data_IF_394682301379
#
_entry.id   IF_394682301379
#
_cell.length_a   1.000
_cell.length_b   1.000
_cell.length_c   1.000
_cell.angle_alpha   90.00
_cell.angle_beta   90.00
_cell.angle_gamma   90.00
#
_symmetry.space_group_name_H-M   'P 1'
#
loop_
_entity.id
_entity.type
_entity.pdbx_description
1 polymer ?
#
# COMPACT_ATOMS: atom_id res chain seq x y z
N UNK A 1 2.43 -3.24 19.60
CA UNK A 1 3.92 -2.60 19.38
C UNK A 1 4.12 -2.97 17.94
N UNK A 2 4.27 -2.22 16.96
CA UNK A 2 4.14 -2.16 15.48
C UNK A 2 5.78 -2.77 15.27
N UNK A 3 6.52 -3.34 14.12
CA UNK A 3 7.63 -3.41 14.13
C UNK A 3 8.85 -1.51 14.09
N UNK A 4 7.78 -0.85 13.55
CA UNK A 4 8.50 0.39 13.92
C UNK A 4 8.69 1.22 15.03
N UNK A 5 7.84 1.09 15.76
CA UNK A 5 7.96 1.03 17.57
C UNK A 5 8.90 0.36 18.25
N UNK A 6 9.16 -0.66 17.68
CA UNK A 6 10.46 -1.19 17.96
C UNK A 6 11.94 -1.53 17.28
N UNK A 7 11.57 -0.99 16.07
CA UNK A 7 13.26 0.15 15.70
C UNK A 7 13.54 1.38 16.18
N UNK A 8 12.45 2.45 16.71
CA UNK A 8 12.46 3.69 17.28
C UNK A 8 13.03 3.46 18.50
N UNK A 9 12.30 2.49 19.08
CA UNK A 9 12.89 2.38 20.36
C UNK A 9 14.17 1.68 20.77
N UNK A 10 14.45 1.34 19.75
CA UNK A 10 16.09 0.45 19.65
C UNK A 10 16.08 -1.11 20.35
N UNK A 11 14.56 -1.44 20.27
CA UNK A 11 14.69 -2.83 21.14
C UNK A 11 15.48 -4.08 19.91
N UNK A 12 15.34 -3.50 18.71
CA UNK A 12 16.24 -4.19 18.03
C UNK A 12 17.80 -4.11 17.31
N UNK A 13 18.22 -3.10 18.13
CA UNK A 13 19.63 -2.39 18.24
C UNK A 13 19.30 -1.03 17.38
N UNK A 14 20.55 -0.87 17.76
CA UNK A 14 21.72 0.37 17.36
C UNK A 14 21.26 0.87 15.99
N UNK A 15 21.58 -0.02 15.00
CA UNK A 15 21.45 0.00 13.64
C UNK A 15 20.34 0.35 13.52
N UNK A 16 19.06 -0.31 13.43
CA UNK A 16 17.82 0.05 13.42
C UNK A 16 17.22 1.06 13.64
N UNK A 17 17.69 1.47 15.05
CA UNK A 17 17.45 2.63 15.36
C UNK A 17 17.52 4.29 14.59
N UNK A 18 19.05 3.99 14.17
CA UNK A 18 19.38 4.91 13.49
C UNK A 18 19.07 4.80 12.23
N UNK A 19 18.82 3.95 11.43
CA UNK A 19 18.03 3.52 10.38
C UNK A 19 16.19 4.74 10.37
N UNK A 20 15.73 3.72 11.41
CA UNK A 20 14.11 4.75 12.13
C UNK A 20 14.06 5.88 12.30
N UNK A 21 14.65 6.41 12.69
CA UNK A 21 15.22 8.10 12.82
C UNK A 21 15.50 8.78 11.40
N UNK A 22 16.33 8.31 10.63
CA UNK A 22 16.52 8.94 9.37
C UNK A 22 15.27 8.70 8.31
N UNK A 23 14.87 7.38 8.38
CA UNK A 23 13.24 6.95 7.55
C UNK A 23 12.35 8.14 7.93
N UNK A 24 12.23 8.47 9.14
CA UNK A 24 11.12 9.28 9.50
C UNK A 24 11.65 10.78 9.06
N UNK A 25 12.63 11.43 9.14
CA UNK A 25 13.36 12.76 8.73
C UNK A 25 13.20 12.39 6.69
N UNK A 26 13.20 11.36 5.96
CA UNK A 26 12.92 11.36 4.87
C UNK A 26 11.55 11.42 4.66
N UNK A 27 10.40 10.80 5.33
CA UNK A 27 9.32 10.78 5.26
C UNK A 27 8.41 12.19 5.40
N UNK A 28 8.57 12.89 6.34
CA UNK A 28 8.59 14.36 6.74
C UNK A 28 8.93 15.51 5.53
N UNK A 29 10.42 15.04 4.80
CA UNK A 29 10.73 15.57 3.86
C UNK A 29 9.84 15.75 1.85
N UNK A 30 9.68 13.81 1.92
CA UNK A 30 8.76 13.41 0.73
C UNK A 30 7.58 13.66 1.31
N UNK A 31 6.64 13.63 2.63
CA UNK A 31 5.53 14.85 2.29
C UNK A 31 5.32 15.77 2.23
N UNK A 32 6.42 16.70 2.76
CA UNK A 32 6.76 18.47 2.65
C UNK A 32 6.50 18.60 1.31
N UNK A 33 6.69 18.08 0.01
CA UNK A 33 7.15 17.98 -1.48
C UNK A 33 6.29 17.23 -1.90
N UNK A 34 5.14 16.22 -1.90
CA UNK A 34 4.54 15.76 -2.89
C UNK A 34 3.53 14.78 -1.95
N UNK A 35 2.64 15.55 -0.85
CA UNK A 35 1.66 15.41 -0.44
C UNK A 35 1.10 16.39 -0.03
N UNK A 36 -0.38 16.50 -0.08
CA UNK A 36 -1.45 17.28 0.53
C UNK A 36 -2.08 16.55 1.85
N UNK A 37 -2.51 18.06 2.88
CA UNK A 37 -4.00 17.44 3.62
C UNK A 37 -5.32 17.87 3.12
N UNK A 38 -5.55 16.93 2.90
CA UNK A 38 -7.31 17.57 2.78
C UNK A 38 -7.66 18.16 3.86
N UNK A 39 -9.07 18.90 3.74
CA UNK A 39 -9.50 19.64 4.95
C UNK A 39 -10.47 18.86 5.95
N UNK A 40 -10.81 17.38 5.71
CA UNK A 40 -10.39 16.52 7.10
C UNK A 40 -9.41 15.93 7.70
N UNK A 41 -8.55 16.32 7.36
CA UNK A 41 -6.75 16.30 8.21
C UNK A 41 -6.23 14.59 6.95
N UNK A 42 -7.10 14.20 6.38
CA UNK A 42 -6.38 13.15 5.40
C UNK A 42 -5.47 13.12 4.95
N UNK A 43 -4.42 12.85 4.66
CA UNK A 43 -3.12 12.80 3.74
C UNK A 43 -3.25 12.13 2.19
N UNK A 44 -2.76 12.94 1.57
CA UNK A 44 -2.57 11.87 0.03
C UNK A 44 -1.24 12.47 -0.19
N UNK A 45 -1.07 11.41 -2.16
CA UNK A 45 -0.06 11.82 -2.79
C UNK A 45 -0.31 12.57 -3.99
N UNK A 46 -0.19 13.70 -3.89
CA UNK A 46 -0.24 15.03 -5.13
C UNK A 46 -0.14 13.75 -6.80
N UNK A 47 0.60 13.45 -6.78
CA UNK A 47 0.76 12.17 -7.84
C UNK A 47 0.27 11.57 -8.53
N UNK A 48 -0.66 10.54 -7.83
CA UNK A 48 -1.40 9.84 -8.15
C UNK A 48 -2.82 9.79 -7.66
N UNK A 49 -3.09 11.34 -6.52
CA UNK A 49 -4.31 10.86 -5.38
C UNK A 49 -4.58 9.79 -4.18
N UNK A 50 -3.47 9.22 -4.77
CA UNK A 50 -3.71 8.25 -3.39
C UNK A 50 -3.36 8.32 -1.67
N UNK A 51 -4.07 8.02 -1.07
CA UNK A 51 -4.14 8.10 0.41
C UNK A 51 -3.03 7.21 1.16
N UNK A 52 -2.48 8.05 1.91
CA UNK A 52 -0.76 7.27 2.30
C UNK A 52 -1.14 5.95 2.94
N UNK A 53 0.14 5.15 3.14
CA UNK A 53 -0.23 4.22 3.25
C UNK A 53 0.25 3.82 5.40
N UNK A 54 -0.22 2.91 5.89
CA UNK A 54 -0.48 3.57 7.64
C UNK A 54 1.14 3.35 8.11
N UNK A 55 2.08 2.34 7.38
CA UNK A 55 3.42 2.47 7.52
C UNK A 55 4.13 3.60 7.84
N UNK A 56 3.98 4.47 6.83
CA UNK A 56 4.16 5.57 6.08
C UNK A 56 3.71 6.80 7.60
N UNK A 57 2.37 6.53 7.14
CA UNK A 57 1.80 7.37 8.76
C UNK A 57 2.13 7.47 10.01
N UNK A 58 2.63 6.60 10.37
CA UNK A 58 2.92 5.83 11.43
C UNK A 58 4.20 6.60 11.60
N UNK A 59 5.38 7.01 10.74
CA UNK A 59 6.51 7.71 10.83
C UNK A 59 6.04 9.41 10.77
N UNK A 60 5.27 9.74 9.83
CA UNK A 60 4.56 11.24 9.92
C UNK A 60 3.88 11.24 11.48
N UNK A 61 3.24 10.39 12.19
CA UNK A 61 2.36 10.64 13.29
C UNK A 61 3.64 10.68 14.94
N UNK A 62 4.62 9.95 14.43
CA UNK A 62 6.11 9.98 15.38
C UNK A 62 6.53 11.32 15.37
N UNK A 63 6.51 11.86 14.14
CA UNK A 63 6.98 12.82 13.84
C UNK A 63 6.56 14.53 14.05
N UNK A 64 5.13 14.05 14.36
CA UNK A 64 4.22 14.93 14.57
C UNK A 64 3.95 15.93 13.94
N UNK A 65 4.12 15.71 12.39
CA UNK A 65 3.05 15.71 11.21
C UNK A 65 1.62 15.87 11.44
N UNK A 66 1.47 17.07 10.90
CA UNK A 66 -0.25 17.73 11.15
C UNK A 66 -1.14 16.91 9.95
N UNK A 67 -1.62 15.85 10.48
CA UNK A 67 -2.93 15.39 9.92
C UNK A 67 -3.34 13.75 10.80
N UNK A 68 -4.23 13.90 10.01
CA UNK A 68 -5.21 12.60 10.48
C UNK A 68 -4.64 11.15 10.50
N UNK A 69 -4.37 9.97 10.59
CA UNK A 69 -4.64 9.25 10.32
C UNK A 69 -5.41 7.92 10.19
N UNK A 70 -6.59 8.80 11.23
CA UNK A 70 -7.80 7.48 11.16
C UNK A 70 -8.46 8.16 10.22
N UNK A 71 -8.78 9.13 9.95
CA UNK A 71 -9.19 9.73 8.22
C UNK A 71 -8.61 9.27 7.09
N UNK A 72 -7.17 9.25 7.09
CA UNK A 72 -6.42 8.98 5.76
C UNK A 72 -6.49 7.31 5.73
N UNK A 73 -7.17 6.63 6.55
CA UNK A 73 -6.83 5.31 6.89
C UNK A 73 -8.43 4.80 6.06
N UNK A 74 -9.58 5.55 6.52
CA UNK A 74 -10.86 5.12 6.26
C UNK A 74 -10.55 5.68 4.89
N UNK A 75 -9.99 7.18 4.48
CA UNK A 75 -10.08 7.31 2.62
C UNK A 75 -9.30 6.09 2.15
N UNK A 76 -8.24 5.89 2.53
CA UNK A 76 -7.64 4.55 1.70
C UNK A 76 -8.51 3.51 1.48
N UNK A 77 -9.12 3.45 2.38
CA UNK A 77 -9.90 1.74 2.39
C UNK A 77 -10.92 1.96 1.04
N UNK A 78 -11.87 3.52 1.47
CA UNK A 78 -12.97 3.64 0.39
C UNK A 78 -12.21 3.18 -1.20
N UNK A 79 -10.26 4.02 -1.26
CA UNK A 79 -10.31 4.01 -2.40
C UNK A 79 -10.25 2.73 -2.98
N UNK A 80 -9.39 1.77 -2.01
CA UNK A 80 -8.89 0.23 -2.20
C UNK A 80 -10.38 -0.30 -2.94
N UNK A 81 -11.37 -0.47 -1.92
CA UNK A 81 -13.07 -0.99 -2.46
C UNK A 81 -13.04 -0.78 -3.33
N UNK A 82 -12.95 1.03 -3.88
CA UNK A 82 -13.34 1.21 -5.42
C UNK A 82 -12.59 0.64 -6.38
N UNK A 83 -10.79 0.95 -6.16
CA UNK A 83 -9.91 0.01 -7.32
C UNK A 83 -10.63 -1.34 -7.50
N UNK A 84 -10.74 -2.30 -6.26
CA UNK A 84 -11.22 -3.43 -6.43
C UNK A 84 -12.57 -3.78 -6.86
N UNK A 85 -13.15 -3.17 -6.88
CA UNK A 85 -14.92 -3.00 -7.56
C UNK A 85 -14.37 -3.07 -9.41
N UNK A 86 -13.81 -2.00 -9.38
CA UNK A 86 -13.27 -1.41 -10.85
C UNK A 86 -12.82 -2.76 -11.39
N UNK A 87 -11.44 -2.85 -10.56
CA UNK A 87 -10.89 -4.24 -11.54
C UNK A 87 -12.17 -5.43 -11.80
N UNK A 88 -12.80 -5.68 -10.68
CA UNK A 88 -13.56 -7.05 -10.81
C UNK A 88 -14.33 -6.71 -12.01
N UNK A 89 -15.35 -5.57 -11.89
CA UNK A 89 -16.23 -5.33 -12.91
C UNK A 89 -15.68 -5.46 -14.42
N UNK A 90 -13.91 -5.10 -15.03
CA UNK A 90 -13.31 -5.19 -15.80
C UNK A 90 -12.78 -6.07 -15.97
N UNK A 91 -12.56 -7.35 -15.41
CA UNK A 91 -11.97 -8.49 -15.89
C UNK A 91 -12.77 -9.57 -16.13
N UNK A 92 -12.14 -10.00 -17.32
CA UNK A 92 -12.21 -10.75 -18.52
C UNK A 92 -11.50 -12.16 -18.39
N UNK A 93 -11.02 -12.13 -17.42
CA UNK A 93 -10.20 -13.65 -17.54
C UNK A 93 -8.72 -13.59 -18.46
N UNK A 94 -8.20 -14.19 -18.89
CA UNK A 94 -6.93 -14.66 -19.09
C UNK A 94 -7.32 -14.82 -20.72
N UNK A 95 -6.72 -13.68 -21.94
CA UNK A 95 -6.98 -14.17 -23.06
C UNK A 95 -6.18 -15.08 -23.76
N UNK A 96 -6.61 -15.72 -25.13
CA UNK A 96 -5.86 -16.64 -25.66
C UNK A 96 -4.50 -16.66 -25.52
N UNK A 97 -3.56 -15.54 -25.52
CA UNK A 97 -2.02 -15.74 -25.24
C UNK A 97 -1.99 -15.85 -24.06
N UNK A 98 -2.50 -15.01 -22.82
CA UNK A 98 -2.14 -15.24 -21.50
C UNK A 98 -2.56 -16.44 -20.96
N UNK A 99 -3.48 -16.97 -21.70
CA UNK A 99 -3.59 -18.67 -21.42
C UNK A 99 -2.61 -19.68 -21.61
N UNK A 100 -2.02 -19.48 -22.70
CA UNK A 100 -0.88 -20.54 -23.71
C UNK A 100 0.40 -19.87 -22.61
N UNK A 101 0.60 -18.36 -22.28
CA UNK A 101 2.10 -18.59 -21.48
C UNK A 101 1.95 -18.73 -20.19
N UNK A 102 -0.09 -19.26 -19.39
CA UNK A 102 -0.22 -19.96 -17.87
C UNK A 102 -0.04 -21.44 -18.32
N UNK A 103 -0.52 -21.95 -19.59
CA UNK A 103 0.01 -22.72 -19.52
C UNK A 103 1.68 -23.65 -19.77
N UNK A 104 2.24 -22.92 -20.26
CA UNK A 104 3.63 -23.12 -20.15
C UNK A 104 4.21 -22.40 -19.12
N UNK A 105 3.95 -21.79 -18.57
CA UNK A 105 4.59 -21.40 -16.93
C UNK A 105 3.95 -22.29 -16.08
N UNK A 106 2.76 -22.97 -15.58
CA UNK A 106 2.21 -23.26 -14.77
C UNK A 106 1.79 -24.86 -14.97
N UNK A 107 1.92 -25.27 -16.15
CA UNK A 107 1.39 -26.99 -16.86
C UNK A 107 -0.16 -26.87 -17.41
N UNK A 108 -0.25 -27.67 -18.54
CA UNK A 108 -1.12 -28.04 -18.63
C UNK A 108 -2.09 -29.14 -18.08
N UNK A 109 -3.75 -28.22 -17.62
CA UNK A 109 -4.24 -29.09 -16.78
C UNK A 109 -4.35 -27.92 -14.78
N UNK A 110 -2.98 -27.66 -14.81
CA UNK A 110 -3.20 -26.87 -13.76
C UNK A 110 -4.27 -25.41 -13.36
N UNK A 111 -4.61 -25.17 -12.27
CA UNK A 111 -5.65 -24.43 -11.91
C UNK A 111 -5.02 -23.24 -11.48
N UNK A 112 -5.35 -21.93 -12.04
CA UNK A 112 -4.55 -20.70 -11.49
C UNK A 112 -5.38 -20.16 -11.05
N UNK A 113 -5.15 -18.63 -9.84
CA UNK A 113 -6.20 -18.35 -9.26
C UNK A 113 -5.55 -16.49 -9.58
N UNK A 114 -6.44 -16.00 -10.07
CA UNK A 114 -6.59 -14.47 -9.83
C UNK A 114 -6.53 -13.93 -8.33
N UNK A 115 -5.58 -13.53 -7.56
CA UNK A 115 -5.22 -13.44 -6.08
C UNK A 115 -6.29 -11.94 -5.79
N UNK A 116 -6.82 -11.10 -6.59
CA UNK A 116 -7.67 -9.87 -6.61
C UNK A 116 -8.98 -10.41 -6.35
N UNK A 117 -9.70 -11.35 -7.76
CA UNK A 117 -11.28 -11.15 -7.32
C UNK A 117 -11.29 -13.17 -7.32
N UNK A 118 -10.56 -13.61 -6.65
CA UNK A 118 -10.82 -15.28 -6.32
C UNK A 118 -10.68 -16.16 -7.93
N UNK A 119 -11.05 -15.82 -8.61
CA UNK A 119 -11.66 -16.01 -10.15
C UNK A 119 -10.73 -17.52 -10.30
N UNK A 120 -11.19 -18.95 -10.61
CA UNK A 120 -10.13 -19.73 -10.97
C UNK A 120 -10.21 -19.98 -12.28
N UNK A 121 -9.02 -20.45 -13.14
CA UNK A 121 -8.93 -20.85 -14.68
C UNK A 121 -8.23 -21.99 -14.64
N UNK A 122 -8.84 -23.22 -15.25
CA UNK A 122 -7.88 -24.59 -15.60
C UNK A 122 -7.11 -24.25 -17.02
N UNK A 123 -6.09 -24.20 -17.09
CA UNK A 123 -5.54 -24.02 -17.55
C UNK A 123 -5.25 -25.24 -18.73
#
# INVERSE_FOLDING_TARGET
MTRFEREISGSLGEFWKKNAEEEVRKAVAQADTQATVDADGAIRWESNGRYLMDDFCEKLEYAGYAFDREATARKRDSQNEESLAQYRRNDRGLSGEALAEARAAFGEGATVVNVLTGRKTRL
#
